data_IF_453621085113
#
_entry.id   IF_453621085113
#
_cell.length_a   1.000
_cell.length_b   1.000
_cell.length_c   1.000
_cell.angle_alpha   90.00
_cell.angle_beta   90.00
_cell.angle_gamma   90.00
#
_symmetry.space_group_name_H-M   'P 1'
#
loop_
_entity.id
_entity.type
_entity.pdbx_description
1 polymer ?
#
# COMPACT_ATOMS: atom_id res chain seq x y z
N UNK A 1 14.41 -1.86 -10.44
CA UNK A 1 14.58 -2.09 -11.87
C UNK A 1 14.33 -1.12 -13.27
N UNK A 2 13.51 -0.11 -12.70
CA UNK A 2 13.11 1.10 -13.05
C UNK A 2 14.29 1.84 -13.83
N UNK A 3 15.31 2.16 -13.13
CA UNK A 3 16.72 2.91 -13.18
C UNK A 3 16.82 4.21 -13.07
N UNK A 4 15.05 4.89 -12.51
CA UNK A 4 15.17 5.89 -12.12
C UNK A 4 15.57 6.46 -11.38
N UNK A 5 16.96 7.60 -11.34
CA UNK A 5 17.12 8.41 -10.29
C UNK A 5 17.58 10.09 -11.08
N UNK A 6 16.51 10.51 -9.77
CA UNK A 6 16.34 12.41 -9.80
C UNK A 6 17.75 13.05 -10.70
N UNK A 7 17.66 13.77 -11.77
CA UNK A 7 19.21 14.00 -12.37
C UNK A 7 19.57 15.60 -12.02
N UNK A 8 18.38 16.29 -11.17
CA UNK A 8 18.42 17.81 -10.88
C UNK A 8 17.25 17.93 -10.05
N UNK A 9 17.07 19.12 -9.52
CA UNK A 9 16.36 19.88 -8.78
C UNK A 9 14.64 19.81 -9.45
N UNK A 10 14.64 20.40 -10.80
CA UNK A 10 13.46 20.27 -11.50
C UNK A 10 12.77 19.00 -11.78
N UNK A 11 13.71 17.71 -12.19
CA UNK A 11 13.00 16.32 -12.19
C UNK A 11 12.82 15.67 -10.50
N UNK A 12 13.42 15.97 -9.80
CA UNK A 12 13.09 15.92 -8.51
C UNK A 12 11.29 16.22 -8.11
N UNK A 13 10.99 17.67 -8.26
CA UNK A 13 10.05 18.01 -8.50
C UNK A 13 9.02 17.53 -8.85
N UNK A 14 9.05 17.25 -10.37
CA UNK A 14 8.49 16.39 -11.02
C UNK A 14 8.14 14.93 -10.76
N UNK A 15 8.59 14.21 -9.51
CA UNK A 15 8.65 12.79 -9.40
C UNK A 15 8.32 12.74 -7.90
N UNK A 16 7.16 12.01 -8.04
CA UNK A 16 6.50 11.72 -6.83
C UNK A 16 6.39 10.39 -6.09
N UNK A 17 5.71 10.39 -5.00
CA UNK A 17 5.35 8.88 -4.27
C UNK A 17 4.09 8.89 -3.77
N UNK A 18 3.12 7.63 -4.27
CA UNK A 18 2.02 7.24 -3.63
C UNK A 18 1.96 5.90 -3.42
N UNK A 19 2.40 5.77 -1.92
CA UNK A 19 2.13 4.38 -1.40
C UNK A 19 1.07 4.18 -0.02
N UNK A 20 0.26 3.27 -0.64
CA UNK A 20 -0.84 3.18 0.34
C UNK A 20 -0.61 1.60 1.34
N UNK A 21 -1.14 1.80 2.21
CA UNK A 21 -1.84 0.37 2.84
C UNK A 21 -3.16 0.26 3.51
N UNK A 22 -3.62 -0.50 3.88
CA UNK A 22 -4.87 -0.39 4.16
C UNK A 22 -5.22 -0.65 5.39
N UNK A 23 -4.35 -0.98 6.57
CA UNK A 23 -4.08 -0.62 7.87
C UNK A 23 -3.27 0.06 8.75
N UNK A 24 -2.23 0.11 7.91
CA UNK A 24 -0.92 0.71 8.01
C UNK A 24 0.09 0.06 9.56
N UNK A 25 0.05 0.67 10.33
CA UNK A 25 1.69 0.54 11.47
C UNK A 25 0.66 -0.13 12.38
N UNK A 26 -0.43 -1.35 12.58
CA UNK A 26 -1.29 -2.17 13.72
C UNK A 26 0.26 -2.82 14.49
N UNK A 27 0.65 -3.63 14.40
CA UNK A 27 1.51 -3.66 15.05
C UNK A 27 2.93 -2.82 15.46
N UNK A 28 2.85 -1.39 15.18
CA UNK A 28 3.58 -0.15 16.21
C UNK A 28 2.41 -0.49 17.18
N UNK A 29 1.25 0.02 16.78
CA UNK A 29 0.03 0.33 17.21
C UNK A 29 0.04 -0.22 18.90
N UNK A 30 0.03 -2.16 18.65
CA UNK A 30 -0.34 -2.78 19.44
C UNK A 30 0.29 -3.03 20.60
N UNK A 31 1.85 -2.81 19.88
CA UNK A 31 3.00 -3.19 21.26
C UNK A 31 3.00 -1.48 22.15
N UNK A 32 2.89 -0.47 21.21
CA UNK A 32 2.59 0.22 21.84
C UNK A 32 1.49 0.99 23.18
N UNK A 33 0.60 0.17 22.59
CA UNK A 33 -0.46 0.28 23.36
C UNK A 33 0.03 -0.43 24.67
N UNK A 34 0.46 -2.24 24.68
CA UNK A 34 1.04 -2.58 25.97
C UNK A 34 1.92 -1.58 26.40
N UNK A 35 2.85 -1.51 25.99
CA UNK A 35 4.16 -0.93 26.76
C UNK A 35 3.18 0.66 27.64
N UNK A 36 2.34 1.55 27.04
CA UNK A 36 2.16 2.56 27.43
C UNK A 36 1.05 2.28 28.87
N UNK A 37 0.50 1.18 28.56
CA UNK A 37 -0.50 0.99 29.86
C UNK A 37 0.56 -0.09 30.95
N UNK A 38 1.84 -0.74 30.44
CA UNK A 38 2.66 -1.28 31.32
C UNK A 38 3.70 -0.68 32.57
N UNK A 39 3.73 0.56 31.13
CA UNK A 39 5.46 1.02 31.92
C UNK A 39 5.21 2.88 31.51
N UNK A 40 3.73 2.72 31.49
CA UNK A 40 3.51 4.45 31.40
C UNK A 40 3.86 5.34 30.10
N UNK A 41 2.85 6.26 29.55
CA UNK A 41 3.51 6.98 28.56
C UNK A 41 4.74 7.48 27.87
N UNK A 42 5.14 7.90 29.16
CA UNK A 42 6.32 8.55 29.13
C UNK A 42 7.69 7.44 28.24
N UNK A 43 7.05 6.08 28.40
CA UNK A 43 8.26 4.98 27.96
C UNK A 43 8.00 5.06 26.19
N UNK A 44 6.78 5.81 25.50
CA UNK A 44 6.51 5.80 23.81
C UNK A 44 7.74 5.74 23.57
N UNK A 45 8.03 5.25 22.12
CA UNK A 45 9.36 6.39 21.07
C UNK A 45 8.68 7.06 20.65
N UNK A 46 9.48 8.08 20.70
CA UNK A 46 9.41 9.21 19.65
C UNK A 46 8.91 8.84 17.97
N UNK A 47 9.71 7.93 17.23
CA UNK A 47 9.28 7.23 16.73
C UNK A 47 8.05 6.84 16.27
N UNK A 48 7.36 6.22 17.07
CA UNK A 48 5.88 5.55 17.51
C UNK A 48 5.22 6.24 16.18
N UNK A 49 4.92 7.75 16.10
CA UNK A 49 3.36 8.03 15.13
C UNK A 49 4.40 8.01 13.78
N UNK A 50 5.72 8.16 13.51
CA UNK A 50 5.66 8.37 12.49
C UNK A 50 6.04 6.90 11.74
N UNK A 51 5.70 5.67 12.24
CA UNK A 51 6.00 3.99 11.99
C UNK A 51 4.82 3.56 11.71
N UNK A 52 3.22 4.39 12.40
CA UNK A 52 1.97 3.73 12.96
C UNK A 52 1.13 4.49 11.49
N UNK A 53 1.50 5.80 10.78
CA UNK A 53 1.22 6.78 10.00
C UNK A 53 1.25 5.91 8.28
N UNK A 54 0.10 5.62 7.82
CA UNK A 54 -0.15 5.28 6.42
C UNK A 54 0.57 5.99 5.31
N UNK A 55 0.73 7.34 5.40
CA UNK A 55 1.61 8.20 4.45
C UNK A 55 3.06 8.29 4.56
N UNK A 56 3.50 7.73 5.90
CA UNK A 56 5.07 7.62 6.08
C UNK A 56 5.98 6.70 5.01
N UNK A 57 5.16 5.40 4.65
CA UNK A 57 5.64 4.49 3.83
C UNK A 57 6.35 5.64 2.48
N UNK A 58 5.34 6.54 1.87
CA UNK A 58 6.31 7.80 0.93
C UNK A 58 6.78 8.16 1.38
N UNK A 59 6.68 8.79 2.32
CA UNK A 59 7.85 9.95 3.34
C UNK A 59 8.90 9.31 3.02
N UNK A 60 9.08 8.14 3.66
CA UNK A 60 10.22 7.57 3.22
C UNK A 60 11.48 7.58 2.23
N UNK A 61 10.37 7.09 1.46
CA UNK A 61 10.94 6.90 -0.12
C UNK A 61 11.17 8.00 -0.34
N UNK A 62 10.54 8.63 -0.41
CA UNK A 62 10.67 10.70 -0.80
C UNK A 62 11.70 11.17 -0.23
N UNK A 63 12.25 10.59 0.90
CA UNK A 63 13.63 11.90 1.56
C UNK A 63 14.43 10.67 1.35
N UNK A 64 14.57 8.98 1.25
CA UNK A 64 15.37 8.63 0.81
C UNK A 64 16.11 8.32 -0.79
N UNK A 65 15.10 9.10 -1.62
CA UNK A 65 15.60 9.49 -2.79
C UNK A 65 15.59 10.57 -3.16
N UNK A 66 15.08 11.28 -2.41
CA UNK A 66 14.80 13.02 -2.46
C UNK A 66 14.00 13.02 -3.96
N UNK A 67 12.81 12.63 -3.77
CA UNK A 67 11.45 12.73 -4.67
C UNK A 67 10.57 14.02 -4.14
N UNK A 68 10.89 14.59 -4.52
CA UNK A 68 10.05 16.54 -3.91
C UNK A 68 9.00 16.87 -4.56
N UNK A 69 8.07 15.95 -5.52
CA UNK A 69 7.14 16.03 -6.18
C UNK A 69 6.00 15.43 -4.79
N UNK A 70 4.78 15.11 -5.44
CA UNK A 70 3.78 14.96 -4.68
C UNK A 70 3.58 13.68 -4.13
N UNK A 71 3.55 13.79 -2.40
CA UNK A 71 3.91 12.51 -1.43
C UNK A 71 2.70 12.39 -0.47
N UNK A 72 2.04 11.50 -0.84
CA UNK A 72 0.71 11.13 0.00
C UNK A 72 0.55 9.64 -0.16
N UNK A 73 -0.51 8.91 0.24
CA UNK A 73 -1.18 7.74 0.43
C UNK A 73 -2.20 7.85 -0.08
N UNK A 74 -3.17 6.67 -0.53
CA UNK A 74 -4.28 6.48 -0.33
C UNK A 74 -4.69 5.02 0.31
N UNK A 75 -6.54 5.42 1.42
CA UNK A 75 -6.22 3.99 1.88
C UNK A 75 -8.26 3.53 1.17
N UNK A 76 -8.04 2.18 0.64
CA UNK A 76 -9.05 1.95 0.22
C UNK A 76 -8.75 0.46 0.86
N UNK A 77 -8.55 -0.77 1.66
CA UNK A 77 -8.71 -1.77 2.48
C UNK A 77 -8.20 -2.30 1.38
N UNK A 78 -8.12 -3.61 0.58
CA UNK A 78 -7.62 -4.09 -0.89
C UNK A 78 -7.50 -3.74 -1.75
N UNK A 79 -8.50 -2.61 -1.98
CA UNK A 79 -8.20 -1.64 -3.39
C UNK A 79 -7.05 -0.92 -3.22
N UNK A 80 -6.48 -0.63 -2.13
CA UNK A 80 -5.65 0.43 -1.71
C UNK A 80 -4.50 0.10 -3.03
N UNK A 81 -3.85 -0.53 -3.46
CA UNK A 81 -2.55 -0.64 -4.63
C UNK A 81 -2.85 -0.48 -5.57
N UNK A 82 -4.36 -0.70 -5.99
CA UNK A 82 -4.99 -0.32 -7.31
C UNK A 82 -5.33 0.97 -7.74
N UNK A 83 -5.86 1.95 -6.30
CA UNK A 83 -6.00 3.07 -6.35
C UNK A 83 -5.10 4.06 -6.37
N UNK A 84 -3.82 3.80 -5.59
CA UNK A 84 -2.52 4.45 -5.90
C UNK A 84 -2.22 4.10 -7.21
N UNK A 85 -1.95 2.95 -8.08
CA UNK A 85 -1.80 3.51 -9.27
C UNK A 85 -2.45 3.78 -10.61
N UNK A 86 -3.60 4.01 -10.19
CA UNK A 86 -4.65 4.54 -11.02
C UNK A 86 -4.35 5.96 -10.96
N UNK A 87 -4.71 7.30 -9.49
CA UNK A 87 -4.27 8.07 -9.07
C UNK A 87 -3.26 8.80 -9.38
N UNK A 88 -2.13 7.78 -9.30
CA UNK A 88 -0.83 8.11 -9.89
C UNK A 88 -0.43 8.33 -11.23
N UNK A 89 -1.81 7.38 -12.22
CA UNK A 89 -1.28 7.38 -13.43
C UNK A 89 -2.38 8.54 -13.98
N UNK A 90 -3.34 9.45 -13.21
CA UNK A 90 -3.70 10.15 -13.61
C UNK A 90 -3.13 11.91 -13.32
N UNK A 91 -2.48 11.45 -12.16
CA UNK A 91 -1.51 12.52 -11.84
C UNK A 91 -0.09 13.09 -12.95
N UNK A 92 -0.13 11.80 -13.90
CA UNK A 92 0.63 11.96 -14.58
C UNK A 92 0.21 12.90 -16.29
N UNK A 93 -0.86 11.93 -16.42
CA UNK A 93 -1.82 11.64 -17.46
C UNK A 93 -2.61 13.67 -17.55
N UNK A 94 -2.53 14.18 -16.30
CA UNK A 94 -2.66 15.50 -15.66
C UNK A 94 -1.82 16.78 -16.15
N UNK A 95 0.00 16.18 -16.31
CA UNK A 95 0.82 16.81 -16.59
C UNK A 95 1.36 17.58 -14.89
N UNK A 96 0.84 16.77 -13.94
CA UNK A 96 1.37 17.39 -12.79
C UNK A 96 2.62 16.83 -12.03
N UNK A 97 3.22 15.43 -12.52
CA UNK A 97 4.50 15.24 -12.49
C UNK A 97 4.27 14.09 -13.78
N UNK A 98 6.20 13.53 -13.76
CA UNK A 98 6.84 13.12 -14.65
C UNK A 98 6.79 11.74 -14.42
N UNK A 99 6.66 11.44 -13.37
CA UNK A 99 7.47 9.90 -12.36
C UNK A 99 6.45 9.53 -11.63
N UNK A 100 5.91 9.10 -10.62
CA UNK A 100 5.50 8.26 -9.44
C UNK A 100 5.96 6.89 -9.54
N UNK A 101 6.15 7.15 -8.30
CA UNK A 101 6.54 5.59 -7.11
C UNK A 101 5.15 5.24 -6.84
N UNK A 102 4.47 4.05 -7.08
CA UNK A 102 3.08 3.76 -6.37
C UNK A 102 3.00 2.45 -5.99
N UNK A 103 1.61 2.15 -5.65
CA UNK A 103 1.63 1.04 -4.96
C UNK A 103 1.21 0.57 -3.75
N UNK A 104 1.23 -1.09 -3.17
CA UNK A 104 0.69 -1.11 -1.85
C UNK A 104 1.78 -1.74 -1.03
N UNK A 105 1.56 -1.73 0.43
CA UNK A 105 2.49 -2.12 1.39
C UNK A 105 1.31 -2.56 2.53
N UNK A 106 1.92 -3.85 2.99
CA UNK A 106 0.82 -4.00 4.71
C UNK A 106 2.20 -5.21 5.15
N UNK A 107 1.77 -5.18 6.22
CA UNK A 107 2.77 -5.83 7.48
C UNK A 107 1.62 -5.71 8.75
N UNK A 108 0.83 -6.45 8.71
CA UNK A 108 -0.33 -6.44 10.24
C UNK A 108 -0.33 -7.85 10.85
N UNK A 109 0.13 -8.63 10.04
CA UNK A 109 -0.11 -9.70 11.01
C UNK A 109 1.26 -9.79 12.23
N UNK A 110 -0.33 -9.67 13.31
CA UNK A 110 -0.20 -9.63 14.96
C UNK A 110 -1.05 -9.92 15.44
N UNK A 111 -1.41 -10.24 16.71
CA UNK A 111 -2.87 -10.76 17.34
C UNK A 111 -3.76 -10.09 17.40
N UNK A 112 -4.26 -8.33 17.48
CA UNK A 112 -5.21 -7.41 17.11
C UNK A 112 -5.74 -7.83 15.23
N UNK A 113 -4.68 -7.68 14.43
CA UNK A 113 -4.58 -8.02 13.45
C UNK A 113 -5.74 -9.27 12.76
N UNK A 114 -5.08 -10.26 13.63
CA UNK A 114 -5.49 -11.98 13.09
C UNK A 114 -6.80 -11.79 14.33
N UNK A 115 -6.86 -11.12 15.16
CA UNK A 115 -8.41 -11.68 15.87
C UNK A 115 -9.70 -10.34 15.10
N UNK A 116 -9.42 -9.46 15.11
CA UNK A 116 -10.14 -8.43 14.03
C UNK A 116 -10.78 -9.44 13.25
N UNK A 117 -10.10 -9.58 11.85
CA UNK A 117 -10.41 -10.40 10.84
C UNK A 117 -11.28 -12.02 11.29
N UNK A 118 -10.77 -12.66 12.30
CA UNK A 118 -11.16 -13.72 12.89
C UNK A 118 -12.51 -13.31 13.51
N UNK A 119 -12.75 -12.39 14.04
CA UNK A 119 -14.25 -11.84 14.86
C UNK A 119 -15.21 -11.52 13.70
N UNK A 120 -14.78 -11.00 12.01
CA UNK A 120 -15.37 -10.46 11.26
C UNK A 120 -15.90 -12.35 10.54
N UNK A 121 -15.31 -13.58 10.88
CA UNK A 121 -15.39 -14.59 10.05
C UNK A 121 -14.97 -14.61 8.87
N UNK A 122 -13.47 -14.03 8.56
CA UNK A 122 -13.38 -13.76 7.23
C UNK A 122 -12.33 -14.32 6.73
N UNK A 123 -11.14 -15.18 8.09
CA UNK A 123 -9.97 -16.54 7.69
C UNK A 123 -10.47 -17.23 7.68
N UNK A 124 -9.64 -17.90 6.57
CA UNK A 124 -10.06 -19.88 6.55
C UNK A 124 -9.65 -20.36 8.20
N UNK A 125 -10.46 -21.60 7.97
CA UNK A 125 -9.83 -21.63 8.83
C UNK A 125 -10.37 -23.71 8.77
N UNK A 126 -10.90 -23.91 8.07
CA UNK A 126 -11.11 -25.45 7.71
C UNK A 126 -9.79 -25.95 7.24
N UNK A 127 -8.73 -25.38 6.97
CA UNK A 127 -7.25 -25.85 6.19
C UNK A 127 -5.99 -25.79 7.40
N UNK A 128 -6.24 -25.72 8.74
CA UNK A 128 -5.41 -25.44 9.94
C UNK A 128 -4.27 -26.80 9.98
N UNK A 129 -5.22 -27.87 9.81
CA UNK A 129 -3.99 -28.91 9.54
C UNK A 129 -3.23 -29.12 8.30
N UNK A 130 -3.89 -28.09 6.80
CA UNK A 130 -3.04 -28.28 6.13
C UNK A 130 -3.10 -26.90 5.41
N UNK A 131 -2.10 -26.15 5.86
CA UNK A 131 -1.58 -24.39 6.02
C UNK A 131 -1.58 -24.22 4.33
N UNK A 132 -0.62 -25.35 3.92
CA UNK A 132 -0.19 -24.97 2.05
C UNK A 132 -1.79 -24.75 1.24
N UNK A 133 -2.59 -25.25 1.67
CA UNK A 133 -4.17 -25.41 0.92
C UNK A 133 -4.97 -24.50 1.03
N UNK A 134 -4.54 -23.73 2.67
CA UNK A 134 -5.43 -22.81 2.74
C UNK A 134 -6.17 -21.67 1.75
N UNK A 135 -5.31 -20.68 1.03
CA UNK A 135 -5.45 -19.68 0.62
C UNK A 135 -5.67 -20.63 -1.27
N UNK A 136 -7.01 -20.18 -1.13
CA UNK A 136 -7.37 -20.80 -2.53
C UNK A 136 -8.94 -20.06 -3.12
N UNK A 137 -8.73 -18.44 -3.56
CA UNK A 137 -9.30 -17.78 -3.84
C UNK A 137 -10.53 -18.35 -5.03
N UNK A 138 -10.02 -19.14 -6.04
CA UNK A 138 -10.51 -19.33 -7.43
C UNK A 138 -11.75 -21.06 -6.83
N UNK A 139 -11.36 -21.48 -5.30
CA UNK A 139 -12.10 -22.78 -5.23
C UNK A 139 -13.52 -22.45 -5.12
N UNK A 140 -14.25 -23.14 -5.40
CA UNK A 140 -15.75 -23.42 -4.38
C UNK A 140 -15.54 -23.46 -3.37
N UNK A 141 -14.73 -24.40 -2.94
CA UNK A 141 -14.17 -25.01 -1.04
C UNK A 141 -13.91 -23.66 -0.49
N UNK A 142 -13.47 -22.93 -0.53
CA UNK A 142 -13.18 -21.67 0.18
C UNK A 142 -13.56 -21.28 0.73
N UNK A 143 -12.87 -21.32 2.14
CA UNK A 143 -13.59 -20.34 3.53
C UNK A 143 -13.39 -19.20 3.89
N UNK A 144 -12.86 -18.25 3.35
CA UNK A 144 -11.97 -17.16 4.21
C UNK A 144 -10.55 -16.98 3.24
N UNK A 145 -10.06 -16.11 3.82
CA UNK A 145 -8.97 -15.93 3.46
C UNK A 145 -7.72 -15.78 4.18
N UNK A 146 -6.32 -16.54 3.44
CA UNK A 146 -5.51 -16.12 4.98
C UNK A 146 -4.38 -14.53 4.58
N UNK A 147 -4.24 -14.34 5.55
CA UNK A 147 -3.28 -12.93 6.03
C UNK A 147 -1.83 -13.18 5.59
N UNK A 148 -1.84 -12.14 4.93
CA UNK A 148 -0.17 -12.17 3.96
C UNK A 148 0.57 -10.72 4.17
N UNK A 149 1.75 -10.16 3.99
CA UNK A 149 2.34 -9.50 4.51
C UNK A 149 3.33 -9.39 2.88
N UNK A 150 3.35 -8.23 2.41
CA UNK A 150 3.75 -7.90 1.47
C UNK A 150 4.01 -6.38 0.65
N UNK A 151 4.67 -6.19 -0.38
CA UNK A 151 4.31 -5.07 -1.14
C UNK A 151 4.39 -5.17 -2.76
N UNK A 152 3.82 -4.49 -3.33
CA UNK A 152 4.12 -4.35 -5.33
C UNK A 152 4.13 -3.02 -5.31
N UNK A 153 5.18 -2.50 -5.83
CA UNK A 153 5.64 -1.07 -6.09
C UNK A 153 5.74 -1.18 -7.40
N UNK A 154 5.22 -0.23 -7.98
CA UNK A 154 5.67 0.31 -9.52
C UNK A 154 6.27 1.60 -9.62
N UNK A 155 6.60 1.66 -10.91
CA UNK A 155 7.11 3.06 -11.17
C UNK A 155 6.26 3.78 -12.41
N UNK A 156 5.95 4.37 -12.47
CA UNK A 156 4.89 4.83 -13.15
C UNK A 156 5.80 6.53 -13.63
N UNK A 157 5.63 6.34 -15.50
CA UNK A 157 6.45 7.36 -15.87
C UNK A 157 6.28 8.09 -17.04
N UNK A 158 5.98 9.13 -17.55
CA UNK A 158 5.17 9.63 -19.06
C UNK A 158 5.79 8.95 -20.04
N UNK A 159 5.42 8.36 -21.11
CA UNK A 159 5.43 7.64 -22.35
C UNK A 159 7.02 8.21 -22.81
N UNK A 160 6.65 9.68 -23.25
CA UNK A 160 7.99 9.95 -24.07
C UNK A 160 9.28 10.84 -23.21
N UNK A 161 8.43 10.73 -21.94
CA UNK A 161 9.95 11.11 -20.86
C UNK A 161 10.87 9.77 -20.35
N UNK A 162 10.00 8.70 -20.64
CA UNK A 162 10.70 7.39 -20.47
C UNK A 162 11.46 7.03 -21.41
N UNK A 163 10.92 7.08 -22.92
CA UNK A 163 11.51 6.73 -24.36
C UNK A 163 12.53 7.49 -24.22
N UNK A 164 12.71 8.90 -23.95
CA UNK A 164 13.80 10.27 -23.98
C UNK A 164 14.87 9.29 -23.04
N UNK A 165 14.94 8.93 -21.89
CA UNK A 165 15.81 8.44 -21.14
C UNK A 165 16.64 7.02 -21.58
N UNK A 166 15.60 6.06 -22.72
CA UNK A 166 15.86 5.13 -22.89
C UNK A 166 15.35 3.91 -21.56
N UNK A 167 14.44 4.28 -21.13
CA UNK A 167 13.90 3.10 -19.80
C UNK A 167 13.21 1.90 -20.59
N UNK A 168 13.73 0.49 -19.79
CA UNK A 168 12.46 -0.27 -20.26
C UNK A 168 11.36 0.02 -19.98
N UNK A 169 10.96 0.13 -20.86
CA UNK A 169 8.95 -0.46 -20.64
C UNK A 169 8.19 -1.54 -20.18
N UNK A 170 8.04 -2.05 -19.60
CA UNK A 170 7.08 -3.64 -19.43
C UNK A 170 5.92 -3.60 -20.07
N UNK A 171 4.87 -2.12 -20.15
CA UNK A 171 3.30 -1.98 -19.82
C UNK A 171 3.40 -0.97 -20.19
N UNK A 172 2.24 -0.46 -20.80
CA UNK A 172 1.11 0.98 -20.50
C UNK A 172 0.10 0.91 -19.83
N UNK A 173 -0.49 1.73 -18.73
CA UNK A 173 -1.52 2.18 -18.35
C UNK A 173 -2.36 2.51 -18.90
N UNK A 174 -3.63 1.80 -19.87
CA UNK A 174 -4.16 2.04 -20.70
C UNK A 174 -5.11 2.76 -20.30
N UNK A 175 -5.98 2.41 -18.45
CA UNK A 175 -7.16 3.05 -18.25
C UNK A 175 -6.73 2.89 -16.76
N UNK A 176 -8.10 3.31 -15.97
CA UNK A 176 -8.37 3.53 -14.75
C UNK A 176 -10.00 4.03 -14.42
N UNK A 177 -10.82 2.37 -13.80
CA UNK A 177 -11.90 3.13 -13.18
C UNK A 177 -12.27 2.65 -11.93
N UNK A 178 -13.08 3.13 -11.04
CA UNK A 178 -13.43 3.32 -9.79
C UNK A 178 -15.31 2.91 -10.10
N UNK A 179 -15.73 2.00 -9.13
CA UNK A 179 -16.92 2.71 -8.54
C UNK A 179 -17.52 1.30 -7.18
N UNK A 180 -18.55 2.04 -6.54
CA UNK A 180 -18.93 1.52 -4.95
C UNK A 180 -20.16 0.74 -5.02
N UNK A 181 -20.64 -0.33 -3.77
CA UNK A 181 -20.96 -1.24 -4.05
C UNK A 181 -22.77 -0.25 -3.60
N UNK A 182 -22.45 0.36 -2.76
CA UNK A 182 -23.45 1.06 -1.59
C UNK A 182 -24.48 -0.01 -1.15
N UNK A 183 -24.05 -1.48 -1.26
CA UNK A 183 -24.38 -2.27 -0.31
C UNK A 183 -23.96 -2.53 0.95
N UNK A 184 -23.33 -3.14 1.66
CA UNK A 184 -22.54 -3.32 2.80
C UNK A 184 -21.38 -3.17 3.24
N UNK A 185 -21.15 -2.77 4.69
CA UNK A 185 -19.55 -2.25 4.68
C UNK A 185 -18.30 -3.35 4.55
N UNK A 186 -18.80 -4.63 4.63
CA UNK A 186 -17.79 -5.82 4.75
C UNK A 186 -17.95 -7.26 3.17
N UNK A 187 -19.04 -6.91 3.13
CA UNK A 187 -19.73 -7.77 2.12
C UNK A 187 -20.05 -7.65 0.86
N UNK A 188 -19.75 -7.91 -0.21
CA UNK A 188 -19.75 -7.74 -1.72
C UNK A 188 -21.30 -7.98 -1.87
N UNK A 189 -21.97 -7.57 -2.74
CA UNK A 189 -23.78 -7.45 -3.43
C UNK A 189 -23.76 -8.96 -4.04
N UNK A 190 -23.99 -9.89 -3.83
CA UNK A 190 -23.84 -11.66 -4.28
C UNK A 190 -24.69 -11.61 -5.55
#
# INVERSE_FOLDING_TARGET
>A
DSGWKVPNEEQAYRTGVMIGSGIGGLPSIQRTAILAQEKGAKRISPFFIPASLINLASGQVSIKHQFMGPNHAVVTACATGSHAIGDSARMIAFGDVDVMVCGGAEATICEIGIGGFASLRALSTNFNDRPTEASRPWDKDRDGFVMGEGSGILVLEELEHAKKRGAKIYAEVMGYGMSGDAYHITAPEG
#
